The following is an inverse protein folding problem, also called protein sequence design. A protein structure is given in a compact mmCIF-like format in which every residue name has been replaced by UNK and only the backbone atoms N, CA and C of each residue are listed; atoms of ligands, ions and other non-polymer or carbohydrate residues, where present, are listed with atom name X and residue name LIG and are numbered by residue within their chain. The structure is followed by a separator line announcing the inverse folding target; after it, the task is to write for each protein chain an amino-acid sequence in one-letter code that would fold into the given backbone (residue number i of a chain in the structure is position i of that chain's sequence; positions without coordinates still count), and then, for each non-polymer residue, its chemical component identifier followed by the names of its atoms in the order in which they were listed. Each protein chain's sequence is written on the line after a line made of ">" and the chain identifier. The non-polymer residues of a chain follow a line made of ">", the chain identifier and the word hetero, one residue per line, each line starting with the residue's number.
data_IF_162300676358
#
_entry.id   IF_162300676358
#
_cell.length_a   1.000
_cell.length_b   1.000
_cell.length_c   1.000
_cell.angle_alpha   90.00
_cell.angle_beta   90.00
_cell.angle_gamma   90.00
#
_symmetry.space_group_name_H-M   'P 1'
#
loop_
_entity.id
_entity.type
_entity.pdbx_description
1 polymer ?
#
# COMPACT_ATOMS: atom_id res chain seq x y z
N UNK A 1 20.28 11.04 -6.47
CA UNK A 1 19.37 10.89 -7.92
C UNK A 1 18.11 11.27 -7.04
N UNK A 2 17.91 12.13 -7.06
CA UNK A 2 16.26 12.40 -6.45
C UNK A 2 15.53 12.65 -7.19
N UNK A 3 14.50 11.32 -7.50
CA UNK A 3 13.47 11.65 -8.09
C UNK A 3 12.04 9.88 -7.87
N UNK A 4 11.26 10.80 -7.25
CA UNK A 4 10.01 10.53 -7.28
C UNK A 4 9.14 10.30 -5.67
N UNK A 5 9.91 10.82 -4.74
CA UNK A 5 9.16 11.14 -3.55
C UNK A 5 8.05 12.07 -3.55
N UNK A 6 7.68 13.12 -4.63
CA UNK A 6 7.69 14.23 -4.78
C UNK A 6 6.23 14.39 -5.68
N UNK A 7 6.11 13.01 -6.50
CA UNK A 7 4.69 12.89 -7.88
C UNK A 7 3.76 12.05 -7.05
N UNK A 8 4.00 11.57 -6.19
CA UNK A 8 3.09 10.35 -5.51
C UNK A 8 2.28 10.87 -4.17
N UNK A 9 0.99 10.82 -4.26
CA UNK A 9 0.27 11.37 -3.11
C UNK A 9 -0.16 10.26 -2.25
N UNK A 10 -0.41 10.58 -0.84
CA UNK A 10 -1.36 9.66 0.29
C UNK A 10 -1.08 10.81 1.30
N UNK A 11 -1.86 10.09 2.35
CA UNK A 11 -1.62 10.46 4.13
C UNK A 11 -0.94 9.93 4.47
N UNK A 12 0.14 11.21 5.52
CA UNK A 12 0.97 10.79 6.57
C UNK A 12 0.29 9.17 7.62
N UNK A 13 1.34 8.72 8.04
CA UNK A 13 0.95 7.36 9.02
C UNK A 13 0.17 8.07 10.15
N UNK A 14 0.36 8.88 10.62
CA UNK A 14 -0.11 9.57 11.61
C UNK A 14 -1.48 9.74 11.43
N UNK A 15 -2.10 10.21 10.41
CA UNK A 15 -3.41 10.46 9.89
C UNK A 15 -4.44 9.18 9.64
N UNK A 16 -3.39 8.41 9.17
CA UNK A 16 -4.07 6.87 8.83
C UNK A 16 -5.68 6.39 9.46
N UNK A 17 -5.35 6.65 11.01
CA UNK A 17 -6.44 6.17 11.73
C UNK A 17 -8.00 7.30 11.61
N UNK A 18 -7.35 8.63 12.07
CA UNK A 18 -8.18 9.86 11.75
C UNK A 18 -8.99 9.38 10.33
N UNK A 19 -8.17 9.24 9.28
CA UNK A 19 -8.93 8.96 7.89
C UNK A 19 -9.79 7.83 7.92
N UNK A 20 -9.56 6.79 8.34
CA UNK A 20 -9.95 5.72 8.46
C UNK A 20 -11.69 5.88 9.04
N UNK A 21 -11.53 6.22 10.18
CA UNK A 21 -12.44 6.66 11.02
C UNK A 21 -13.70 7.59 10.06
N UNK A 22 -13.08 8.90 9.54
CA UNK A 22 -13.49 9.66 8.98
C UNK A 22 -14.57 8.93 8.11
N UNK A 23 -13.86 8.01 7.11
CA UNK A 23 -14.66 7.40 5.72
C UNK A 23 -15.63 6.27 6.39
N UNK A 24 -15.52 5.72 7.67
CA UNK A 24 -16.52 4.79 8.20
C UNK A 24 -17.85 5.19 8.93
N UNK A 25 -17.25 6.73 9.30
CA UNK A 25 -18.72 7.30 9.62
C UNK A 25 -19.07 8.45 9.24
N UNK A 26 -18.61 9.24 8.11
CA UNK A 26 -19.43 10.37 7.40
C UNK A 26 -19.41 9.74 5.54
N UNK A 27 -19.12 8.69 5.55
CA UNK A 27 -19.15 8.66 3.92
C UNK A 27 -20.12 7.12 3.97
N UNK A 28 -21.12 7.12 3.69
CA UNK A 28 -22.15 6.36 3.79
C UNK A 28 -22.18 5.07 2.55
N UNK A 29 -21.80 5.33 1.62
CA UNK A 29 -21.75 5.03 -0.38
C UNK A 29 -20.10 4.27 -0.27
N UNK A 30 -19.19 4.78 1.28
CA UNK A 30 -17.79 4.17 0.63
C UNK A 30 -17.96 2.91 2.17
N UNK A 31 -17.06 2.02 1.30
CA UNK A 31 -16.46 0.89 2.07
C UNK A 31 -14.78 0.65 2.35
N UNK A 32 -14.40 0.66 3.55
CA UNK A 32 -13.09 1.03 3.75
C UNK A 32 -12.57 -0.73 4.00
N UNK A 33 -12.25 -1.10 2.68
CA UNK A 33 -12.07 -2.16 2.47
C UNK A 33 -10.19 -2.29 2.70
N UNK A 34 -9.37 -1.52 2.49
CA UNK A 34 -7.60 -1.70 3.06
C UNK A 34 -6.89 -0.66 2.49
N UNK A 35 -5.80 -0.99 3.25
CA UNK A 35 -5.28 0.72 2.76
C UNK A 35 -4.13 0.15 1.49
N UNK A 36 -3.22 1.22 1.10
CA UNK A 36 -2.29 1.11 -0.24
C UNK A 36 -1.31 2.03 -0.04
N UNK A 37 -0.04 1.42 -0.32
CA UNK A 37 1.21 1.65 -0.52
C UNK A 37 1.63 1.52 -1.98
N UNK A 38 2.61 2.41 -2.80
CA UNK A 38 3.25 2.15 -3.65
C UNK A 38 4.64 1.51 -3.61
N UNK A 39 4.79 2.04 -1.81
CA UNK A 39 6.28 1.17 -1.92
C UNK A 39 7.09 2.39 -1.93
N UNK A 40 8.88 1.96 -1.32
CA UNK A 40 9.49 2.64 -2.15
C UNK A 40 10.28 2.32 -3.60
N UNK A 41 10.18 3.37 -4.20
CA UNK A 41 10.71 2.73 -5.81
C UNK A 41 12.18 2.42 -5.83
N UNK A 42 12.18 1.09 -6.23
CA UNK A 42 13.46 0.86 -6.92
C UNK A 42 14.18 0.39 -5.54
N UNK A 43 13.89 -0.10 -4.63
CA UNK A 43 14.15 -0.47 -3.17
C UNK A 43 14.80 -1.75 -3.13
N UNK A 44 15.89 -1.69 -3.32
CA UNK A 44 16.91 -2.88 -3.05
C UNK A 44 17.02 -3.72 -2.23
N UNK A 45 16.36 -5.24 -2.26
CA UNK A 45 15.54 -5.91 -0.92
C UNK A 45 16.86 -6.91 -0.59
N UNK A 46 17.76 -6.40 -1.49
CA UNK A 46 19.42 -7.57 -0.25
C UNK A 46 19.08 -6.58 1.16
N UNK A 47 18.87 -5.53 1.22
CA UNK A 47 19.25 -4.47 2.69
C UNK A 47 17.80 -5.24 3.49
N UNK A 48 17.15 -6.02 2.98
CA UNK A 48 16.19 -6.13 3.59
C UNK A 48 15.16 -5.92 3.12
N UNK A 49 13.13 -5.99 4.00
CA UNK A 49 12.33 -5.53 3.65
C UNK A 49 11.94 -4.47 3.10
N UNK A 50 11.34 -3.89 1.87
CA UNK A 50 11.00 -2.66 1.83
C UNK A 50 10.63 -1.74 2.93
N UNK A 51 10.85 -0.91 3.50
CA UNK A 51 10.42 -0.30 4.67
C UNK A 51 9.12 0.12 4.90
N UNK A 52 8.29 0.68 3.38
CA UNK A 52 6.88 1.05 2.79
C UNK A 52 6.20 0.12 3.23
N UNK A 53 6.51 -1.53 3.21
CA UNK A 53 5.43 -2.13 3.37
C UNK A 53 5.13 -2.81 4.83
N UNK A 54 6.25 -2.31 5.50
CA UNK A 54 6.35 -2.52 6.84
C UNK A 54 5.21 -1.62 7.55
N UNK A 55 5.48 -0.37 7.07
CA UNK A 55 4.87 0.49 7.74
C UNK A 55 3.47 0.64 7.64
N UNK A 56 3.25 -0.32 5.94
CA UNK A 56 1.42 -0.03 5.74
C UNK A 56 1.13 -1.37 6.73
N UNK A 57 1.97 -2.16 6.98
CA UNK A 57 1.51 -3.28 7.74
C UNK A 57 1.32 -2.83 9.55
N UNK A 58 2.29 -1.64 9.84
CA UNK A 58 2.14 -1.22 10.97
C UNK A 58 1.03 -0.35 11.11
N UNK A 59 0.75 0.24 9.84
CA UNK A 59 -0.53 1.67 9.60
C UNK A 59 -2.27 0.59 9.93
N UNK A 60 -2.19 -0.78 8.94
CA UNK A 60 -3.21 -1.52 8.92
C UNK A 60 -3.22 -1.79 10.99
N UNK A 61 -2.34 -2.30 11.33
CA UNK A 61 -2.32 -3.08 12.82
C UNK A 61 -2.47 -1.81 13.50
N UNK A 62 -2.77 -0.71 13.24
CA UNK A 62 -3.05 0.19 14.09
C UNK A 62 -4.65 0.84 14.04
N UNK A 63 -4.99 1.48 12.63
CA UNK A 63 -6.17 0.86 12.43
C UNK A 63 -7.31 0.29 12.86
N UNK A 64 -6.92 -1.31 12.87
CA UNK A 64 -7.62 -2.64 13.26
C UNK A 64 -7.83 -2.42 14.86
N UNK A 65 -7.03 -1.94 16.16
CA UNK A 65 -6.61 -1.83 16.86
C UNK A 65 -7.56 -0.55 17.58
N UNK A 66 -7.29 0.66 16.68
CA UNK A 66 -8.48 1.80 17.44
C UNK A 66 -9.83 1.77 16.75
N UNK A 67 -9.88 1.03 15.56
CA UNK A 67 -11.00 1.39 15.29
C UNK A 67 -12.45 -0.25 15.46
N UNK A 68 -11.38 -1.05 15.95
CA UNK A 68 -11.99 -2.73 16.06
C UNK A 68 -12.40 -2.70 15.32
N UNK A 69 -11.52 -3.33 14.11
CA UNK A 69 -11.61 -3.94 12.94
C UNK A 69 -10.84 -5.03 13.04
N UNK A 70 -11.18 -6.37 12.40
CA UNK A 70 -10.27 -7.81 12.45
C UNK A 70 -9.58 -7.36 11.27
N UNK A 71 -8.10 -8.13 11.48
CA UNK A 71 -7.12 -7.78 10.57
C UNK A 71 -7.65 -8.74 9.57
N UNK A 72 -8.32 -9.25 9.42
CA UNK A 72 -9.03 -9.88 7.90
C UNK A 72 -9.73 -9.45 7.00
N UNK A 73 -10.09 -8.56 7.75
CA UNK A 73 -10.74 -7.35 7.14
C UNK A 73 -10.74 -6.00 6.74
N UNK A 74 -9.33 -6.12 6.45
CA UNK A 74 -8.82 -4.78 6.07
C UNK A 74 -7.33 -4.93 5.24
N UNK A 75 -7.53 -4.79 4.05
CA UNK A 75 -6.66 -5.83 3.16
C UNK A 75 -5.50 -4.32 3.19
N UNK A 76 -4.17 -5.54 2.55
CA UNK A 76 -2.91 -4.60 2.24
C UNK A 76 -2.29 -4.98 0.08
N UNK A 77 -3.06 -3.79 -0.07
CA UNK A 77 -2.68 -3.34 -1.61
C UNK A 77 -1.32 -3.12 -1.82
N UNK A 78 -0.21 -3.76 -1.86
CA UNK A 78 1.47 -3.35 -2.24
C UNK A 78 2.09 -4.45 -3.08
N UNK A 79 2.57 -4.26 -3.31
CA UNK A 79 3.74 -5.01 -4.66
C UNK A 79 3.21 -4.79 -6.02
N UNK A 80 4.05 -4.63 -6.58
CA UNK A 80 3.93 -4.01 -8.60
C UNK A 80 5.23 -5.58 -9.35
N UNK A 81 5.26 -5.03 -10.69
CA UNK A 81 5.59 -6.14 -10.98
C UNK A 81 7.14 -6.97 -10.51
N UNK A 82 8.27 -5.43 -10.06
CA UNK A 82 9.30 -5.81 -9.61
C UNK A 82 9.21 -6.45 -8.40
N UNK A 83 8.08 -6.36 -7.97
CA UNK A 83 8.72 -6.59 -6.04
C UNK A 83 7.32 -7.16 -5.57
N UNK A 84 6.14 -7.74 -6.50
CA UNK A 84 5.02 -8.15 -5.93
C UNK A 84 5.36 -9.91 -5.00
N UNK A 85 6.31 -10.53 -5.35
CA UNK A 85 6.91 -11.78 -4.61
C UNK A 85 6.93 -11.68 -3.28
N UNK A 86 7.78 -10.74 -3.17
CA UNK A 86 7.96 -10.26 -1.67
C UNK A 86 6.87 -9.55 -0.63
N UNK A 87 6.09 -8.45 -1.52
CA UNK A 87 4.93 -7.89 -0.97
C UNK A 87 4.39 -9.18 -0.40
N UNK A 88 3.93 -10.34 -1.24
CA UNK A 88 2.92 -11.18 -0.71
C UNK A 88 3.83 -11.86 0.24
N UNK A 89 4.88 -12.20 0.58
CA UNK A 89 6.10 -12.76 1.86
C UNK A 89 5.65 -11.68 3.26
N UNK A 90 5.48 -10.28 2.86
CA UNK A 90 5.18 -9.01 3.58
C UNK A 90 3.60 -8.92 4.02
N UNK A 91 2.58 -10.10 3.23
CA UNK A 91 1.45 -10.00 3.84
C UNK A 91 0.46 -9.28 2.74
N UNK A 92 0.68 -8.44 1.64
CA UNK A 92 -0.14 -8.18 0.79
C UNK A 92 -0.59 -9.54 0.33
N UNK A 93 -2.30 -8.77 0.29
CA UNK A 93 -3.71 -9.38 -0.13
C UNK A 93 -3.92 -8.74 -1.43
N UNK A 94 -3.75 -8.00 -2.34
CA UNK A 94 -3.55 -7.35 -3.33
C UNK A 94 -2.12 -6.56 -4.07
N UNK A 95 -1.52 -7.75 -4.94
CA UNK A 95 -1.02 -7.43 -5.86
C UNK A 95 -0.90 -6.52 -7.07
N UNK A 96 -0.09 -5.19 -7.82
CA UNK A 96 -0.64 -4.69 -8.88
C UNK A 96 0.47 -5.08 -10.14
N UNK A 97 0.12 -6.27 -10.84
CA UNK A 97 1.22 -6.42 -11.79
C UNK A 97 0.90 -6.14 -13.33
N UNK A 98 1.91 -5.47 -13.60
CA UNK A 98 1.50 -4.64 -15.04
C UNK A 98 2.60 -5.32 -16.23
N UNK A 99 4.07 -4.30 -16.18
CA UNK A 99 4.19 -4.84 -17.35
C UNK A 99 5.20 -6.26 -17.21
N UNK A 100 4.84 -7.24 -16.30
CA UNK A 100 5.52 -8.48 -16.37
C UNK A 100 4.34 -9.80 -16.61
N UNK A 101 3.01 -8.83 -17.03
CA UNK A 101 1.95 -9.68 -17.41
C UNK A 101 2.05 -8.69 -19.24
N UNK A 102 1.71 -7.78 -19.38
CA UNK A 102 1.30 -6.97 -21.05
C UNK A 102 2.85 -6.56 -21.73
N UNK A 103 4.44 -6.92 -20.71
CA UNK A 103 5.20 -6.12 -21.43
C UNK A 103 5.43 -4.72 -21.59
N UNK A 104 6.48 -4.37 -21.79
CA UNK A 104 6.80 -2.50 -22.00
C UNK A 104 5.63 -1.57 -22.67
N UNK A 105 4.96 -0.85 -22.38
CA UNK A 105 4.30 -0.19 -22.71
C UNK A 105 5.04 1.07 -23.68
N UNK A 106 5.09 0.97 -24.91
CA UNK A 106 5.14 2.04 -26.06
C UNK A 106 5.55 3.18 -25.58
N UNK A 107 6.00 4.30 -26.09
CA UNK A 107 5.90 5.56 -25.43
C UNK A 107 5.17 6.04 -26.77
N UNK A 108 4.02 6.52 -26.53
CA UNK A 108 3.65 7.52 -27.22
C UNK A 108 4.30 8.55 -28.36
N UNK A 109 4.37 8.85 -29.41
CA UNK A 109 5.47 9.68 -30.27
C UNK A 109 3.97 10.76 -30.24
#
# INVERSE_FOLDING_TARGET
>A
MNFRRFAKNGTPPSNVVQLSRFVLENCPNLHLHGLMTIGLFGYDLSNGPNPDFILLKQCRDKVCKELNIETKDLELSMGMSDDFEHAIEMGSTNVRVGSSIFGVREKKT
#
